data_IF_037940653284
#
_entry.id   IF_037940653284
#
_cell.length_a   1.000
_cell.length_b   1.000
_cell.length_c   1.000
_cell.angle_alpha   90.00
_cell.angle_beta   90.00
_cell.angle_gamma   90.00
#
_symmetry.space_group_name_H-M   'P 1'
#
loop_
_entity.id
_entity.type
_entity.pdbx_description
1 polymer ?
#
# COMPACT_ATOMS: atom_id res chain seq x y z
N UNK A 1 -17.07 -38.22 -12.01
CA UNK A 1 -18.87 -37.27 -12.24
C UNK A 1 -18.44 -36.40 -11.54
N UNK A 2 -19.08 -35.67 -12.14
CA UNK A 2 -19.66 -34.09 -11.07
C UNK A 2 -18.64 -33.71 -10.64
N UNK A 3 -17.48 -32.80 -11.94
CA UNK A 3 -16.58 -31.67 -11.52
C UNK A 3 -17.78 -30.28 -11.49
N UNK A 4 -17.64 -29.52 -10.29
CA UNK A 4 -18.44 -28.63 -10.37
C UNK A 4 -18.48 -27.41 -11.29
N UNK A 5 -19.46 -26.92 -12.12
CA UNK A 5 -19.53 -25.65 -13.33
C UNK A 5 -18.81 -24.60 -12.80
N UNK A 6 -17.62 -24.37 -13.08
CA UNK A 6 -16.75 -23.33 -12.69
C UNK A 6 -17.36 -21.61 -13.02
N UNK A 7 -17.29 -20.92 -12.01
CA UNK A 7 -18.10 -19.48 -11.63
C UNK A 7 -18.62 -19.16 -13.25
N UNK A 8 -17.76 -19.11 -14.45
CA UNK A 8 -17.77 -18.81 -15.87
C UNK A 8 -19.35 -19.54 -16.59
N UNK A 9 -19.05 -20.58 -16.02
CA UNK A 9 -20.31 -21.43 -16.70
C UNK A 9 -22.17 -21.32 -15.83
N UNK A 10 -21.81 -21.03 -14.24
CA UNK A 10 -22.76 -20.23 -13.76
C UNK A 10 -23.21 -19.23 -14.12
N UNK A 11 -22.59 -18.05 -14.53
CA UNK A 11 -22.43 -16.54 -14.94
C UNK A 11 -22.99 -16.52 -16.53
N UNK A 12 -22.80 -17.31 -17.17
CA UNK A 12 -23.01 -17.47 -18.50
C UNK A 12 -24.71 -18.09 -18.88
N UNK A 13 -24.89 -18.76 -17.85
CA UNK A 13 -26.46 -19.63 -17.74
C UNK A 13 -27.61 -17.96 -17.00
N UNK A 14 -27.54 -17.03 -16.37
CA UNK A 14 -27.73 -16.29 -15.68
C UNK A 14 -27.99 -14.81 -16.92
N UNK A 15 -27.29 -15.33 -18.01
CA UNK A 15 -27.56 -13.84 -19.03
C UNK A 15 -29.11 -14.01 -19.99
N UNK A 16 -29.65 -15.01 -19.83
CA UNK A 16 -31.55 -14.92 -19.88
C UNK A 16 -31.82 -15.40 -18.35
N UNK A 17 -32.74 -14.05 -18.11
CA UNK A 17 -33.74 -14.46 -17.41
C UNK A 17 -34.68 -15.76 -17.54
N UNK A 18 -34.71 -16.59 -16.70
CA UNK A 18 -35.34 -17.85 -16.96
C UNK A 18 -36.84 -17.93 -16.78
N UNK A 19 -37.86 -18.57 -17.77
CA UNK A 19 -39.16 -18.33 -17.74
C UNK A 19 -40.02 -19.08 -16.81
N UNK A 20 -39.09 -20.02 -16.05
CA UNK A 20 -40.06 -20.87 -14.82
C UNK A 20 -39.73 -20.00 -13.75
N UNK A 21 -40.82 -19.86 -12.88
CA UNK A 21 -40.79 -19.09 -11.54
C UNK A 21 -39.73 -20.15 -10.11
N UNK A 22 -39.85 -21.15 -11.02
CA UNK A 22 -38.46 -22.28 -9.51
C UNK A 22 -37.46 -22.17 -9.88
N UNK A 23 -37.09 -21.90 -11.22
CA UNK A 23 -35.76 -21.97 -11.81
C UNK A 23 -35.22 -20.38 -11.28
N UNK A 24 -36.01 -19.30 -11.38
CA UNK A 24 -35.72 -17.89 -11.00
C UNK A 24 -35.35 -17.76 -9.29
N UNK A 25 -36.51 -18.58 -8.79
CA UNK A 25 -35.90 -18.70 -7.20
C UNK A 25 -35.09 -19.18 -7.18
N UNK A 26 -34.69 -20.61 -7.56
CA UNK A 26 -33.20 -21.17 -7.60
C UNK A 26 -32.27 -20.30 -7.88
N UNK A 27 -32.15 -19.32 -8.91
CA UNK A 27 -31.32 -18.55 -9.18
C UNK A 27 -30.49 -17.16 -8.17
N UNK A 28 -31.69 -16.95 -7.80
CA UNK A 28 -31.73 -15.73 -6.73
C UNK A 28 -31.33 -16.40 -5.21
N UNK A 29 -31.68 -17.60 -4.85
CA UNK A 29 -30.89 -18.23 -3.55
C UNK A 29 -29.35 -18.25 -4.14
N UNK A 30 -28.80 -18.91 -4.93
CA UNK A 30 -27.04 -18.87 -5.23
C UNK A 30 -26.76 -17.58 -5.39
N UNK A 31 -27.39 -16.28 -5.77
CA UNK A 31 -26.68 -15.01 -5.31
C UNK A 31 -27.02 -14.30 -4.02
N UNK A 32 -27.70 -14.94 -3.21
CA UNK A 32 -28.05 -14.32 -1.88
C UNK A 32 -26.99 -15.23 -1.05
N UNK A 33 -26.63 -16.66 -1.22
CA UNK A 33 -25.87 -17.41 -0.91
C UNK A 33 -24.03 -17.19 -1.22
N UNK A 34 -23.84 -16.41 -1.98
CA UNK A 34 -22.92 -15.97 -2.79
C UNK A 34 -22.43 -14.65 -2.43
N UNK A 35 -23.47 -13.77 -2.10
CA UNK A 35 -23.65 -12.35 -1.38
C UNK A 35 -23.58 -12.70 0.06
N UNK A 36 -23.88 -13.56 0.84
CA UNK A 36 -23.17 -14.11 1.95
C UNK A 36 -21.75 -14.12 2.37
N UNK A 37 -20.89 -14.79 1.40
CA UNK A 37 -19.55 -14.86 1.55
C UNK A 37 -18.45 -13.48 0.80
N UNK A 38 -19.83 -12.84 -0.25
CA UNK A 38 -19.08 -11.44 -0.08
C UNK A 38 -18.82 -10.40 1.24
N UNK A 39 -19.84 -10.28 2.01
CA UNK A 39 -19.93 -9.78 3.04
C UNK A 39 -19.21 -10.12 3.51
N UNK A 40 -18.87 -11.36 4.23
CA UNK A 40 -18.30 -12.20 5.02
C UNK A 40 -16.42 -11.56 4.98
N UNK A 41 -16.09 -12.09 3.20
CA UNK A 41 -15.20 -11.00 2.81
C UNK A 41 -15.00 -9.48 2.99
N UNK A 42 -15.90 -8.81 2.91
CA UNK A 42 -15.95 -7.14 3.33
C UNK A 42 -15.74 -6.83 4.59
N UNK A 43 -16.22 -7.98 5.66
CA UNK A 43 -16.48 -7.65 7.21
C UNK A 43 -14.98 -8.12 7.86
N UNK A 44 -14.24 -9.18 6.75
CA UNK A 44 -12.46 -9.82 7.26
C UNK A 44 -11.79 -8.87 6.99
N UNK A 45 -12.25 -8.24 6.00
CA UNK A 45 -11.28 -6.77 5.25
C UNK A 45 -11.22 -5.41 6.38
N UNK A 46 -12.43 -5.17 6.82
CA UNK A 46 -12.54 -4.18 7.32
C UNK A 46 -11.94 -3.99 8.40
N UNK A 47 -12.47 -5.66 9.12
CA UNK A 47 -11.92 -5.89 10.80
C UNK A 47 -10.88 -5.68 10.89
N UNK A 48 -9.87 -6.67 10.24
CA UNK A 48 -8.37 -6.37 10.10
C UNK A 48 -7.88 -5.25 9.20
N UNK A 49 -8.44 -4.38 9.23
CA UNK A 49 -8.02 -2.69 9.05
C UNK A 49 -8.13 -2.07 10.66
N UNK A 50 -9.22 -2.75 10.99
CA UNK A 50 -9.53 -1.65 12.01
C UNK A 50 -8.75 -2.10 13.71
N UNK A 51 -8.34 -3.60 13.27
CA UNK A 51 -7.58 -4.21 14.37
C UNK A 51 -6.39 -4.12 14.56
N UNK A 52 -6.06 -3.21 13.24
CA UNK A 52 -3.91 -3.20 13.22
C UNK A 52 -4.23 -1.23 13.37
N UNK A 53 -5.29 -0.21 12.28
CA UNK A 53 -4.98 1.02 12.42
C UNK A 53 -3.87 1.71 13.29
N UNK A 54 -4.19 1.58 14.81
CA UNK A 54 -3.88 2.28 15.65
C UNK A 54 -2.11 2.33 15.92
N UNK A 55 -1.71 1.19 15.32
CA UNK A 55 0.03 0.55 15.18
C UNK A 55 0.33 0.88 13.73
N UNK A 56 -0.04 1.34 12.93
CA UNK A 56 0.45 1.44 11.78
C UNK A 56 0.71 3.15 11.68
N UNK A 57 1.94 3.36 10.75
CA UNK A 57 2.63 4.58 10.44
C UNK A 57 1.41 5.15 9.47
N UNK A 58 1.54 6.67 9.90
CA UNK A 58 0.06 7.44 9.71
C UNK A 58 0.04 7.27 8.10
N UNK A 59 1.58 7.07 7.25
CA UNK A 59 0.58 7.09 5.69
C UNK A 59 0.53 5.95 5.38
N UNK A 60 0.52 4.80 6.08
CA UNK A 60 0.44 3.36 5.45
C UNK A 60 -1.33 3.34 5.91
N UNK A 61 -1.70 3.87 7.29
CA UNK A 61 -3.07 3.97 7.80
C UNK A 61 -3.99 4.40 6.64
N UNK A 62 -3.45 5.40 6.27
CA UNK A 62 -4.10 6.50 5.29
C UNK A 62 -4.11 5.94 3.95
N UNK A 63 -2.69 5.00 3.19
CA UNK A 63 -3.23 4.37 1.86
C UNK A 63 -4.15 2.87 2.30
N UNK A 64 -4.39 2.43 3.68
CA UNK A 64 -5.53 1.09 3.73
C UNK A 64 -7.06 2.01 3.89
N UNK A 65 -6.47 3.01 4.69
CA UNK A 65 -7.99 3.79 4.36
C UNK A 65 -8.39 3.96 2.74
N UNK A 66 -7.97 4.57 2.07
CA UNK A 66 -7.82 4.39 0.31
C UNK A 66 -8.76 3.36 -0.54
N UNK A 67 -8.07 2.50 0.08
CA UNK A 67 -8.20 1.10 -0.23
C UNK A 67 -9.58 0.61 -0.24
N UNK A 68 -10.02 0.76 1.53
CA UNK A 68 -11.47 0.35 1.90
C UNK A 68 -12.44 1.43 1.14
N UNK A 69 -12.15 2.80 1.15
CA UNK A 69 -13.27 3.54 0.33
C UNK A 69 -13.49 3.33 -0.74
N UNK A 70 -12.56 2.80 -1.57
CA UNK A 70 -12.72 2.10 -3.07
C UNK A 70 -13.62 0.84 -3.33
N UNK A 71 -13.56 0.06 -1.72
CA UNK A 71 -14.67 -1.27 -2.38
C UNK A 71 -15.77 -0.54 -1.40
N UNK A 72 -16.05 0.48 -0.94
CA UNK A 72 -17.20 0.62 -1.21
C UNK A 72 -17.58 2.14 -1.73
N UNK A 73 -17.07 2.34 -2.28
CA UNK A 73 -17.65 2.99 -3.57
C UNK A 73 -18.68 2.88 -4.42
N UNK A 74 -19.90 4.01 -4.65
CA UNK A 74 -20.71 3.83 -5.35
C UNK A 74 -20.52 3.41 -6.89
N UNK A 75 -19.37 3.13 -7.32
CA UNK A 75 -18.99 2.30 -8.37
C UNK A 75 -18.92 1.04 -8.26
N UNK A 76 -18.29 0.23 -6.98
CA UNK A 76 -18.46 -0.65 -6.75
C UNK A 76 -19.51 -1.57 -5.91
N UNK A 77 -20.29 -0.60 -5.68
CA UNK A 77 -21.99 -1.26 -5.21
C UNK A 77 -22.73 -1.19 -6.14
N UNK A 78 -22.64 -0.73 -7.35
CA UNK A 78 -23.46 -0.32 -8.75
C UNK A 78 -23.74 -1.53 -9.55
N UNK A 79 -24.91 -1.16 -10.39
CA UNK A 79 -24.47 -2.19 -11.26
C UNK A 79 -24.92 -1.31 -12.03
N UNK A 80 -24.80 -1.30 -13.92
CA UNK A 80 -25.29 -0.88 -15.24
C UNK A 80 -26.46 -0.34 -14.91
N UNK A 81 -27.46 -0.04 -15.55
CA UNK A 81 -29.03 0.35 -15.17
C UNK A 81 -29.86 0.24 -16.64
N UNK A 82 -29.06 -0.13 -17.71
CA UNK A 82 -29.49 -0.24 -18.74
C UNK A 82 -28.76 -1.57 -19.86
N UNK A 83 -29.23 -2.60 -19.39
CA UNK A 83 -28.66 -3.91 -20.00
C UNK A 83 -29.16 -4.63 -21.08
N UNK A 84 -28.82 -5.34 -22.13
CA UNK A 84 -29.65 -6.37 -22.52
C UNK A 84 -29.95 -7.77 -21.99
N UNK A 85 -29.01 -7.95 -20.84
CA UNK A 85 -28.92 -9.32 -20.16
C UNK A 85 -29.31 -9.51 -19.02
N UNK A 86 -30.22 -10.44 -18.00
CA UNK A 86 -30.84 -10.45 -16.98
C UNK A 86 -29.91 -9.60 -15.89
N UNK A 87 -30.57 -8.77 -15.44
CA UNK A 87 -30.01 -7.96 -14.39
C UNK A 87 -29.35 -8.76 -13.24
N UNK A 88 -29.32 -9.73 -12.72
CA UNK A 88 -28.71 -10.64 -11.70
C UNK A 88 -27.32 -11.28 -12.20
N UNK A 89 -27.19 -11.45 -13.91
CA UNK A 89 -25.98 -11.36 -14.55
C UNK A 89 -25.12 -10.58 -13.73
N UNK A 90 -25.31 -9.28 -14.13
CA UNK A 90 -24.45 -8.07 -13.41
C UNK A 90 -24.08 -8.59 -12.13
N UNK A 91 -25.24 -8.31 -11.07
CA UNK A 91 -25.19 -8.39 -9.90
C UNK A 91 -24.07 -9.81 -9.62
N UNK A 92 -24.38 -10.50 -10.09
CA UNK A 92 -23.17 -12.11 -9.69
C UNK A 92 -21.80 -11.50 -10.45
N UNK A 93 -21.62 -10.73 -11.28
CA UNK A 93 -20.18 -10.44 -11.99
C UNK A 93 -19.68 -9.18 -11.17
N UNK A 94 -20.39 -8.22 -11.00
CA UNK A 94 -19.75 -7.16 -10.22
C UNK A 94 -19.72 -7.56 -8.53
N UNK A 95 -20.25 -8.67 -7.79
CA UNK A 95 -19.66 -9.73 -6.62
C UNK A 95 -18.86 -10.10 -6.79
N UNK A 96 -18.58 -11.15 -8.08
CA UNK A 96 -17.42 -11.49 -8.60
C UNK A 96 -15.95 -10.90 -8.19
N UNK A 97 -16.60 -9.82 -9.10
CA UNK A 97 -15.03 -8.08 -9.02
C UNK A 97 -14.87 -7.85 -7.99
N UNK A 98 -16.09 -7.74 -6.58
CA UNK A 98 -15.64 -7.32 -5.77
C UNK A 98 -15.29 -7.92 -4.65
N UNK A 99 -15.35 -9.53 -4.82
CA UNK A 99 -14.59 -10.35 -3.84
C UNK A 99 -12.96 -10.53 -4.30
N UNK A 100 -12.80 -10.81 -5.36
CA UNK A 100 -11.40 -10.01 -6.21
C UNK A 100 -10.50 -9.23 -5.39
N UNK A 101 -11.44 -8.04 -5.78
CA UNK A 101 -10.83 -7.17 -5.23
C UNK A 101 -10.53 -6.92 -3.80
N UNK A 102 -11.32 -7.51 -2.65
CA UNK A 102 -11.29 -7.45 -1.55
C UNK A 102 -10.45 -8.41 -1.01
N UNK A 103 -10.31 -9.44 -2.16
CA UNK A 103 -9.04 -10.52 -1.40
C UNK A 103 -7.79 -10.33 -1.60
N UNK A 104 -7.70 -9.11 -2.92
CA UNK A 104 -6.37 -8.87 -3.03
C UNK A 104 -5.97 -7.80 -1.60
N UNK A 105 -6.70 -6.81 -1.62
CA UNK A 105 -6.44 -5.85 -0.77
C UNK A 105 -5.94 -6.40 0.50
N UNK A 106 -6.77 -7.60 0.91
CA UNK A 106 -6.68 -8.54 2.11
C UNK A 106 -4.94 -9.15 2.15
N UNK A 107 -5.04 -9.41 1.07
CA UNK A 107 -3.35 -10.13 0.75
C UNK A 107 -2.01 -8.62 0.61
N UNK A 108 -2.53 -8.02 0.09
CA UNK A 108 -1.94 -6.68 0.40
C UNK A 108 -1.51 -6.17 1.97
N UNK A 109 -2.74 -6.05 2.37
CA UNK A 109 -2.89 -5.99 4.08
C UNK A 109 -2.29 -6.65 4.60
N UNK A 110 -1.77 -8.05 4.96
CA UNK A 110 -0.72 -8.37 5.51
C UNK A 110 0.65 -8.80 4.93
N UNK A 111 0.59 -8.42 3.38
CA UNK A 111 1.99 -8.18 3.04
C UNK A 111 2.93 -6.75 3.58
N UNK A 112 1.71 -5.64 4.20
CA UNK A 112 1.79 -4.20 4.86
C UNK A 112 2.91 -4.50 5.78
N UNK A 113 1.91 -5.50 6.74
CA UNK A 113 2.27 -5.84 7.85
C UNK A 113 3.54 -6.63 8.25
N UNK A 114 3.91 -7.62 7.44
CA UNK A 114 4.94 -8.71 7.03
C UNK A 114 6.34 -7.58 7.31
N UNK A 115 5.95 -6.94 5.64
CA UNK A 115 7.34 -5.67 5.57
C UNK A 115 7.42 -4.38 6.60
N UNK A 116 6.44 -4.26 7.59
CA UNK A 116 6.58 -3.00 9.06
C UNK A 116 7.33 -4.08 9.92
N UNK A 117 7.05 -5.05 10.30
CA UNK A 117 7.36 -6.13 11.40
C UNK A 117 8.81 -6.71 10.95
N UNK A 118 9.25 -7.14 9.76
CA UNK A 118 10.54 -7.38 9.12
C UNK A 118 11.43 -6.15 8.36
N UNK A 119 10.97 -5.00 8.93
CA UNK A 119 12.17 -3.33 8.45
C UNK A 119 13.39 -3.20 8.81
N UNK A 120 14.45 -3.82 8.68
CA UNK A 120 15.73 -3.54 9.41
C UNK A 120 16.39 -2.62 8.77
N UNK A 121 15.43 -1.55 7.75
CA UNK A 121 16.74 -0.26 6.73
C UNK A 121 16.91 0.73 8.13
N UNK A 122 18.44 1.34 8.24
CA UNK A 122 18.58 1.52 8.85
C UNK A 122 19.34 2.68 8.00
N UNK A 123 19.44 3.00 6.47
CA UNK A 123 19.60 3.67 5.77
C UNK A 123 18.78 4.19 4.35
N UNK A 124 18.83 5.71 4.17
CA UNK A 124 17.69 5.83 3.04
C UNK A 124 18.75 5.48 1.72
N UNK A 125 17.41 4.52 0.89
CA UNK A 125 18.04 4.30 -0.18
C UNK A 125 18.47 5.53 -1.21
N UNK A 126 18.16 6.64 -1.43
CA UNK A 126 18.46 7.72 -2.29
C UNK A 126 19.73 8.06 -2.18
N UNK A 127 19.98 8.63 -0.57
CA UNK A 127 21.36 9.32 -0.61
C UNK A 127 22.20 8.75 0.64
N UNK A 128 21.86 7.35 0.23
CA UNK A 128 23.18 6.42 1.14
C UNK A 128 23.19 6.78 2.62
N UNK A 129 22.51 7.93 3.16
CA UNK A 129 23.12 8.41 4.59
C UNK A 129 22.02 7.69 5.94
N UNK A 130 22.66 7.18 6.62
CA UNK A 130 22.16 6.53 7.91
C UNK A 130 20.90 7.31 8.83
N UNK A 131 19.77 7.19 9.00
CA UNK A 131 18.59 7.24 10.06
C UNK A 131 19.25 7.04 11.09
N UNK A 132 18.71 8.65 11.74
CA UNK A 132 18.90 9.02 13.58
C UNK A 132 17.85 10.09 13.62
N UNK A 133 18.28 10.53 14.91
CA UNK A 133 17.51 11.47 15.72
C UNK A 133 16.91 13.07 14.86
N UNK A 134 18.04 13.42 14.32
CA UNK A 134 18.31 14.50 13.35
C UNK A 134 18.04 14.05 11.78
N UNK A 135 17.59 12.87 11.19
CA UNK A 135 17.25 12.57 9.95
C UNK A 135 15.83 11.13 10.39
N UNK A 136 15.15 11.36 10.47
CA UNK A 136 14.20 10.60 10.90
C UNK A 136 13.46 9.79 9.22
N UNK A 137 13.35 8.38 9.51
CA UNK A 137 12.70 7.67 8.21
C UNK A 137 11.48 7.88 7.88
N UNK A 138 11.29 8.66 7.12
CA UNK A 138 9.71 8.77 6.45
C UNK A 138 9.24 7.53 6.22
N UNK A 139 8.52 6.57 6.96
CA UNK A 139 7.17 5.69 6.23
C UNK A 139 6.49 5.45 5.09
N UNK A 140 6.51 5.33 4.00
CA UNK A 140 5.64 5.67 2.91
C UNK A 140 4.40 5.12 2.95
N UNK A 141 3.15 5.17 2.22
CA UNK A 141 2.02 4.07 2.47
C UNK A 141 2.25 2.65 1.70
N UNK A 142 3.20 2.39 0.98
CA UNK A 142 3.93 1.14 0.73
C UNK A 142 5.11 0.36 1.46
N UNK A 143 5.11 0.64 2.45
CA UNK A 143 5.99 0.48 3.77
C UNK A 143 6.94 0.60 3.77
N UNK A 144 7.60 0.95 2.57
CA UNK A 144 9.21 1.61 1.84
C UNK A 144 9.86 2.95 3.18
N UNK A 145 10.97 2.53 3.35
CA UNK A 145 11.27 3.74 4.26
C UNK A 145 12.66 5.24 3.30
N UNK A 146 12.14 6.35 3.44
CA UNK A 146 13.50 7.55 2.84
C UNK A 146 13.73 8.44 3.92
N UNK A 147 14.39 8.90 4.25
CA UNK A 147 15.17 10.47 4.99
C UNK A 147 13.45 11.76 4.23
N UNK A 148 13.13 12.75 5.53
CA UNK A 148 12.33 13.48 4.74
C UNK A 148 13.14 14.21 4.24
N UNK A 149 14.38 14.67 4.16
CA UNK A 149 14.87 15.84 3.15
C UNK A 149 14.63 14.72 1.75
N UNK A 150 14.77 13.53 1.29
CA UNK A 150 14.84 13.65 -0.15
C UNK A 150 13.50 13.48 -0.21
N UNK A 151 12.45 12.94 0.47
CA UNK A 151 11.38 12.57 0.48
C UNK A 151 10.37 13.93 -0.47
N UNK A 152 10.91 15.58 0.82
CA UNK A 152 10.44 16.32 0.02
C UNK A 152 11.12 17.07 -0.62
N UNK A 153 11.88 16.90 -1.10
CA UNK A 153 12.73 16.97 -2.53
C UNK A 153 11.99 16.52 -3.91
N UNK A 154 11.86 15.05 -3.57
CA UNK A 154 10.94 14.18 -4.46
C UNK A 154 9.42 14.68 -4.33
N UNK A 155 8.89 14.89 -3.60
CA UNK A 155 7.08 15.36 -3.44
C UNK A 155 7.32 16.93 -4.43
N UNK A 156 8.66 17.90 -3.99
CA UNK A 156 8.64 19.40 -5.13
C UNK A 156 8.79 18.68 -6.66
N UNK A 157 9.82 18.29 -6.91
CA UNK A 157 9.98 17.80 -8.34
C UNK A 157 8.88 17.12 -9.16
N UNK A 158 7.58 16.33 -8.03
CA UNK A 158 6.81 15.51 -8.47
C UNK A 158 5.29 16.40 -8.42
N UNK A 159 5.57 17.85 -8.69
CA UNK A 159 4.71 19.09 -7.69
C UNK A 159 3.31 18.32 -6.69
N UNK A 160 4.31 17.54 -5.54
CA UNK A 160 2.85 16.93 -4.77
C UNK A 160 2.26 15.60 -4.95
N UNK A 161 2.71 14.89 -5.96
CA UNK A 161 2.06 13.99 -6.12
C UNK A 161 3.67 12.35 -6.44
N UNK A 162 4.16 12.89 -5.16
CA UNK A 162 5.41 11.87 -5.12
C UNK A 162 4.59 10.11 -5.51
N UNK A 163 5.76 9.47 -5.82
CA UNK A 163 5.29 7.84 -5.54
C UNK A 163 6.76 7.62 -5.22
N UNK A 164 6.69 6.22 -4.53
CA UNK A 164 7.46 5.96 -3.56
C UNK A 164 8.25 5.48 -4.59
N UNK A 165 9.95 5.58 -4.55
CA UNK A 165 11.29 5.39 -5.87
C UNK A 165 11.49 3.76 -6.05
N UNK A 166 11.53 3.24 -4.60
CA UNK A 166 11.42 1.90 -4.54
C UNK A 166 10.63 1.02 -5.02
N UNK A 167 9.08 1.10 -4.71
CA UNK A 167 7.93 0.55 -5.56
C UNK A 167 8.15 0.70 -7.26
N UNK A 168 8.38 1.92 -7.57
CA UNK A 168 8.24 2.60 -8.81
C UNK A 168 9.81 2.90 -9.44
N UNK A 169 10.75 2.02 -9.34
CA UNK A 169 12.02 2.08 -10.10
C UNK A 169 12.55 2.96 -10.89
N UNK A 170 11.76 1.70 -11.97
CA UNK A 170 12.29 2.24 -13.59
C UNK A 170 11.75 4.00 -13.76
N UNK A 171 10.70 4.18 -13.23
CA UNK A 171 9.58 5.42 -13.87
C UNK A 171 10.53 6.96 -12.43
N UNK A 172 11.15 6.35 -11.91
CA UNK A 172 12.18 7.14 -10.46
C UNK A 172 13.44 7.79 -11.30
N UNK A 173 13.57 6.33 -11.83
CA UNK A 173 15.08 6.54 -12.36
C UNK A 173 14.79 7.58 -13.86
N UNK A 174 13.99 7.22 -14.59
CA UNK A 174 13.35 8.07 -15.92
C UNK A 174 13.40 9.09 -15.49
N UNK A 175 13.01 9.63 -14.42
CA UNK A 175 12.33 11.15 -14.08
C UNK A 175 13.82 11.92 -13.97
N UNK A 176 14.69 11.22 -12.84
CA UNK A 176 16.04 11.65 -12.50
C UNK A 176 16.64 11.71 -13.74
N UNK A 177 16.24 10.87 -14.94
CA UNK A 177 17.72 11.11 -16.06
C UNK A 177 17.32 12.33 -16.74
N UNK A 178 15.95 12.63 -16.75
CA UNK A 178 14.95 13.74 -17.71
C UNK A 178 15.25 14.86 -17.21
N UNK A 179 15.84 15.17 -15.96
CA UNK A 179 16.10 16.48 -15.03
C UNK A 179 17.53 16.35 -15.24
N UNK A 180 18.09 15.31 -15.46
CA UNK A 180 19.77 15.56 -14.75
C UNK A 180 20.03 16.27 -16.61
N UNK A 181 19.28 15.56 -17.59
CA UNK A 181 19.41 16.17 -18.90
C UNK A 181 18.65 18.06 -19.31
N UNK A 182 18.02 17.82 -18.60
CA UNK A 182 17.82 19.70 -18.79
C UNK A 182 18.37 20.36 -17.71
N UNK A 183 19.16 19.93 -16.50
CA UNK A 183 19.89 20.75 -15.99
C UNK A 183 21.47 21.11 -16.91
N UNK A 184 21.78 20.21 -17.71
CA UNK A 184 22.89 20.21 -18.75
C UNK A 184 22.74 21.47 -19.76
N UNK A 185 21.69 21.87 -20.19
CA UNK A 185 21.18 22.76 -20.77
C UNK A 185 21.35 24.30 -20.40
N UNK A 186 21.24 24.31 -19.02
CA UNK A 186 20.84 25.90 -18.01
C UNK A 186 22.73 25.95 -17.88
N UNK A 187 23.72 25.73 -18.57
CA UNK A 187 24.86 26.32 -18.27
C UNK A 187 25.18 27.94 -18.64
N UNK A 188 24.98 28.66 -17.71
CA UNK A 188 26.00 29.98 -18.18
C UNK A 188 27.48 29.65 -18.33
N UNK A 189 28.42 30.34 -19.13
CA UNK A 189 29.97 30.39 -19.08
C UNK A 189 30.36 30.46 -17.80
N UNK A 190 31.40 29.29 -17.85
CA UNK A 190 32.66 30.09 -16.68
C UNK A 190 32.91 30.35 -15.69
N UNK A 191 33.16 30.48 -14.59
CA UNK A 191 34.26 30.29 -13.78
C UNK A 191 34.71 29.90 -12.86
N UNK A 192 36.28 29.77 -13.03
CA UNK A 192 37.22 28.86 -12.48
C UNK A 192 36.68 29.02 -11.13
N UNK A 193 36.90 27.50 -10.82
CA UNK A 193 37.25 27.50 -9.46
C UNK A 193 38.84 26.77 -9.54
N UNK A 194 39.74 27.89 -8.61
CA UNK A 194 41.04 27.68 -8.53
C UNK A 194 40.61 26.57 -7.31
N UNK A 195 41.72 25.73 -7.61
CA UNK A 195 42.21 24.65 -6.61
C UNK A 195 43.02 25.38 -5.00
N UNK A 196 42.47 25.37 -4.39
CA UNK A 196 43.13 25.55 -2.91
C UNK A 196 43.10 24.59 -1.87
N UNK A 197 44.35 23.75 -2.00
CA UNK A 197 44.37 22.78 -0.75
C UNK A 197 43.87 23.04 0.92
N UNK A 198 43.01 22.32 1.29
CA UNK A 198 42.85 22.26 2.43
C UNK A 198 44.12 22.29 3.73
N UNK A 199 44.55 22.87 4.15
CA UNK A 199 45.63 22.32 5.52
C UNK A 199 44.91 21.60 6.51
N UNK A 200 44.86 20.64 6.53
CA UNK A 200 44.73 19.80 8.05
C UNK A 200 45.14 20.52 9.17
N UNK A 201 44.05 20.16 9.50
CA UNK A 201 43.81 21.04 11.25
C UNK A 201 43.55 19.86 11.89
N UNK A 202 44.44 19.29 13.01
CA UNK A 202 44.49 18.31 13.89
C UNK A 202 43.30 18.89 15.33
N UNK A 203 42.08 18.09 15.79
CA UNK A 203 41.43 18.76 16.48
C UNK A 203 41.05 16.61 17.55
N UNK A 204 41.88 17.11 18.49
CA UNK A 204 41.91 15.56 19.33
C UNK A 204 40.62 15.83 20.31
N UNK A 205 40.53 14.12 20.28
CA UNK A 205 39.23 13.67 21.11
C UNK A 205 39.45 13.95 22.60
N UNK A 206 38.56 14.83 23.00
CA UNK A 206 38.65 14.35 24.50
C UNK A 206 36.25 14.11 24.78
N UNK A 207 36.35 13.20 25.37
CA UNK A 207 35.31 12.58 26.07
C UNK A 207 34.91 13.30 26.62
N UNK A 208 33.71 13.75 27.20
CA UNK A 208 32.71 13.00 28.57
C UNK A 208 31.57 13.25 28.18
N UNK A 209 30.63 11.89 28.22
CA UNK A 209 29.31 11.64 28.98
C UNK A 209 28.18 12.50 29.29
N UNK A 210 27.22 12.25 28.00
CA UNK A 210 25.50 12.18 29.18
C UNK A 210 24.66 10.87 28.57
N UNK A 211 24.45 10.14 29.44
CA UNK A 211 23.13 9.49 29.36
C UNK A 211 22.15 9.95 28.97
N UNK A 212 21.00 9.22 28.33
CA UNK A 212 19.82 9.42 28.36
C UNK A 212 18.95 9.86 26.92
N UNK A 213 18.84 9.58 25.98
CA UNK A 213 17.30 9.04 25.67
C UNK A 213 17.05 7.94 24.76
N UNK A 214 16.13 7.05 25.30
CA UNK A 214 15.20 6.98 25.11
C UNK A 214 15.31 5.15 23.89
N UNK A 215 15.15 4.22 24.50
CA UNK A 215 14.73 2.81 23.74
C UNK A 215 14.09 3.56 22.38
N UNK A 216 13.86 2.94 21.32
CA UNK A 216 12.43 2.53 20.20
C UNK A 216 12.34 1.64 20.56
N UNK A 217 10.92 1.54 21.15
CA UNK A 217 9.86 0.35 21.25
C UNK A 217 9.54 -0.04 20.67
N UNK A 218 9.85 -1.77 20.31
CA UNK A 218 8.86 -2.90 20.28
C UNK A 218 9.48 -3.94 20.64
N UNK A 219 10.38 -4.44 21.69
CA UNK A 219 10.81 -5.93 22.08
C UNK A 219 10.47 -5.82 23.67
N UNK A 220 9.23 -6.02 24.06
CA UNK A 220 8.54 -6.82 25.16
C UNK A 220 7.05 -6.69 25.53
N UNK A 221 6.89 -7.37 24.49
CA UNK A 221 4.98 -8.26 24.64
C UNK A 221 5.28 -9.62 23.91
N UNK A 222 6.03 -10.15 23.86
CA UNK A 222 6.22 -11.75 24.07
C UNK A 222 7.18 -12.87 24.26
N UNK A 223 6.77 -12.25 26.07
CA UNK A 223 6.93 -13.52 27.74
C UNK A 223 6.30 -13.02 28.50
N UNK A 224 5.43 -13.86 28.58
CA UNK A 224 4.69 -13.83 29.63
C UNK A 224 2.88 -14.11 29.82
N UNK A 225 2.60 -14.98 29.13
CA UNK A 225 1.36 -15.85 28.89
C UNK A 225 1.70 -17.56 29.15
N UNK A 226 2.57 -17.95 30.10
CA UNK A 226 2.07 -19.22 30.21
C UNK A 226 2.35 -19.57 32.10
N UNK A 227 1.31 -19.26 33.04
CA UNK A 227 0.56 -19.86 33.82
C UNK A 227 -0.65 -19.70 34.66
N UNK A 228 -1.04 -20.51 35.54
CA UNK A 228 -2.28 -21.07 36.23
C UNK A 228 -3.69 -20.55 35.29
N UNK A 229 -4.66 -21.77 34.94
CA UNK A 229 -5.27 -22.53 36.06
C UNK A 229 -6.33 -21.78 36.94
#
# INVERSE_FOLDING_TARGET
AGGAPGLESLLSQLRREPTDEQDVAAKFAMYETYGQEVERMRTQVFAFYDDNRAELPAAVAQDMARQLERIDSGAAMGIPDQTRDWFVYHMMKQAEKNNRAMSRVLEGFGRKLELLANSEQVECPICLEPFGPQREAETLGCCHCVCGECWDHWAMLMNGRPFCPLCRYDAFMDVIASHAANSDTAAPASTEWRTTAPTLTTITSDGRSCLSVMMCGMRRLWDGRRANR
#
